data_IF_166195270625
#
_entry.id   IF_166195270625
#
_cell.length_a   1.000
_cell.length_b   1.000
_cell.length_c   1.000
_cell.angle_alpha   90.00
_cell.angle_beta   90.00
_cell.angle_gamma   90.00
#
_symmetry.space_group_name_H-M   'P 1'
#
loop_
_entity.id
_entity.type
_entity.pdbx_description
1 polymer ?
#
# COMPACT_ATOMS: atom_id res chain seq x y z
N UNK A 1 18.74 -9.49 10.08
CA UNK A 1 19.02 -8.07 9.91
C UNK A 1 16.78 -8.25 9.96
N UNK A 2 16.34 -7.15 10.70
CA UNK A 2 15.00 -7.44 10.07
C UNK A 2 14.54 -7.05 8.94
N UNK A 3 13.57 -7.71 8.74
CA UNK A 3 12.79 -6.79 7.13
C UNK A 3 12.11 -5.37 7.22
N UNK A 4 12.23 -4.83 6.00
CA UNK A 4 11.65 -3.39 5.67
C UNK A 4 10.41 -3.67 5.68
N UNK A 5 9.52 -2.56 6.85
CA UNK A 5 7.82 -2.51 6.44
C UNK A 5 7.80 -1.19 6.05
N UNK A 6 7.14 -1.62 5.08
CA UNK A 6 6.92 -0.59 4.15
C UNK A 6 5.26 -0.36 3.98
N UNK A 7 4.66 0.52 3.93
CA UNK A 7 3.10 0.69 3.54
C UNK A 7 2.93 1.64 2.12
N UNK A 8 2.17 0.92 1.01
CA UNK A 8 1.88 1.85 0.11
C UNK A 8 0.48 2.26 0.05
N UNK A 9 -0.24 3.47 -0.08
CA UNK A 9 -1.13 3.87 -0.34
C UNK A 9 -1.64 3.59 -1.91
N UNK A 10 -2.58 3.21 -2.41
CA UNK A 10 -3.41 3.58 -3.97
C UNK A 10 -2.17 2.32 -4.41
N UNK A 11 -2.34 0.95 -3.91
CA UNK A 11 -1.48 0.28 -4.44
C UNK A 11 -1.77 -0.96 -5.35
N UNK A 12 -3.20 -0.44 -5.60
CA UNK A 12 -4.18 -1.24 -7.22
C UNK A 12 -4.22 0.01 -8.23
N UNK A 13 -3.55 0.67 -8.34
CA UNK A 13 -2.89 1.49 -9.39
C UNK A 13 -1.71 1.28 -10.52
N UNK A 14 -1.36 1.04 -11.60
CA UNK A 14 -0.11 0.82 -12.38
C UNK A 14 0.77 1.26 -11.17
N UNK A 15 0.90 2.93 -10.94
CA UNK A 15 2.07 3.46 -10.35
C UNK A 15 2.44 2.30 -9.00
N UNK A 16 1.33 2.47 -8.36
CA UNK A 16 1.41 1.81 -6.90
C UNK A 16 2.06 0.19 -7.34
N UNK A 17 1.54 -0.16 -8.17
CA UNK A 17 1.76 -1.41 -8.59
C UNK A 17 3.36 -1.85 -8.94
N UNK A 18 3.84 -0.74 -9.64
CA UNK A 18 5.23 -0.97 -10.47
C UNK A 18 5.80 -0.40 -9.13
N UNK A 19 5.55 0.36 -8.12
CA UNK A 19 6.50 0.67 -6.74
C UNK A 19 6.95 -0.69 -6.22
N UNK A 20 5.82 -1.24 -5.89
CA UNK A 20 5.41 -2.27 -4.92
C UNK A 20 6.29 -3.43 -5.07
N UNK A 21 6.13 -3.20 -6.79
CA UNK A 21 7.17 -4.89 -7.32
C UNK A 21 8.65 -4.31 -7.28
N UNK A 22 9.11 -3.08 -7.51
CA UNK A 22 10.65 -2.67 -7.74
C UNK A 22 10.74 -3.25 -6.36
N UNK A 23 10.01 -2.67 -4.90
CA UNK A 23 11.19 -3.30 -3.55
C UNK A 23 10.34 -4.41 -3.02
N UNK A 24 9.87 -5.50 -3.39
CA UNK A 24 9.61 -6.73 -2.99
C UNK A 24 10.99 -7.49 -2.82
N UNK A 25 10.35 -8.05 -2.14
CA UNK A 25 11.67 -9.26 -1.72
C UNK A 25 11.82 -9.94 -0.30
N UNK A 26 12.45 -10.59 0.08
CA UNK A 26 12.06 -11.60 1.20
C UNK A 26 12.53 -10.41 2.60
N UNK A 27 13.81 -9.33 2.37
CA UNK A 27 13.80 -8.23 3.30
C UNK A 27 12.58 -7.42 3.46
N UNK A 28 11.46 -7.79 3.11
CA UNK A 28 10.72 -6.87 2.71
C UNK A 28 9.31 -7.36 2.92
N UNK A 29 8.61 -6.91 4.22
CA UNK A 29 7.47 -6.35 4.60
C UNK A 29 6.21 -5.22 3.64
N UNK A 30 4.94 -5.80 3.20
CA UNK A 30 4.38 -4.60 2.42
C UNK A 30 2.85 -4.38 2.92
N UNK A 31 2.32 -3.38 3.08
CA UNK A 31 1.01 -3.39 3.67
C UNK A 31 0.76 -2.69 2.27
N UNK A 32 -0.24 -3.14 1.16
CA UNK A 32 -1.15 -2.64 0.33
C UNK A 32 -2.48 -2.37 0.68
N UNK A 33 -2.39 -0.46 0.18
CA UNK A 33 -4.10 -0.17 0.69
C UNK A 33 -4.41 -0.23 -0.67
N UNK A 34 -5.56 -0.40 -0.94
CA UNK A 34 -6.68 0.20 -2.29
C UNK A 34 -8.17 0.27 -1.70
N UNK A 35 -8.55 0.82 -2.38
CA UNK A 35 -10.34 1.55 -2.17
C UNK A 35 -11.15 0.63 -2.72
N UNK A 36 -11.05 0.15 -4.43
CA UNK A 36 -12.33 -0.21 -4.96
C UNK A 36 -11.50 -1.57 -5.92
N UNK A 37 -10.18 -1.15 -6.03
CA UNK A 37 -9.43 -2.49 -6.96
C UNK A 37 -9.12 -3.71 -6.16
N UNK A 38 -10.37 -4.40 -5.39
CA UNK A 38 -9.90 -5.98 -4.70
C UNK A 38 -8.96 -6.62 -5.65
N UNK A 39 -9.68 -6.98 -6.91
CA UNK A 39 -9.43 -7.86 -7.91
C UNK A 39 -7.75 -7.96 -8.17
N UNK A 40 -7.61 -6.94 -8.47
CA UNK A 40 -6.12 -6.11 -8.85
C UNK A 40 -5.37 -6.15 -7.65
N UNK A 41 -6.01 -5.60 -6.40
CA UNK A 41 -4.54 -5.82 -5.30
C UNK A 41 -4.46 -7.28 -4.65
N UNK A 42 -5.04 -8.40 -4.91
CA UNK A 42 -5.03 -9.49 -4.41
C UNK A 42 -4.08 -10.23 -5.53
N UNK A 43 -4.65 -10.00 -6.95
CA UNK A 43 -3.39 -10.68 -8.06
C UNK A 43 -1.97 -9.65 -7.22
N UNK A 44 -1.41 -8.65 -6.97
CA UNK A 44 -0.81 -7.89 -7.45
C UNK A 44 -0.18 -8.65 -5.78
N UNK A 45 -0.73 -8.68 -4.76
CA UNK A 45 -0.05 -9.34 -3.56
C UNK A 45 0.33 -10.82 -3.66
N UNK A 46 -0.05 -11.67 -4.63
CA UNK A 46 0.18 -12.63 -5.12
C UNK A 46 1.63 -12.83 -5.94
N UNK A 47 1.96 -11.81 -6.47
CA UNK A 47 2.80 -11.59 -7.28
C UNK A 47 4.28 -10.93 -6.35
N UNK A 48 4.00 -10.50 -5.49
CA UNK A 48 4.66 -10.05 -4.61
C UNK A 48 4.98 -10.73 -3.87
N UNK A 49 4.36 -11.73 -3.09
CA UNK A 49 4.51 -12.61 -2.54
C UNK A 49 5.35 -13.78 -3.04
N UNK A 50 5.44 -13.95 -4.43
CA UNK A 50 6.17 -14.81 -5.23
C UNK A 50 7.94 -14.21 -5.21
N UNK A 51 7.92 -12.89 -4.94
CA UNK A 51 9.29 -12.34 -4.80
C UNK A 51 9.85 -12.21 -2.85
N UNK A 52 8.85 -13.09 -2.56
CA UNK A 52 9.69 -13.45 -1.44
C UNK A 52 8.67 -12.42 -0.08
N UNK A 53 8.22 -11.52 -0.24
CA UNK A 53 7.60 -10.79 0.51
C UNK A 53 6.70 -10.97 1.06
N UNK A 54 6.50 -10.40 2.44
CA UNK A 54 5.07 -10.64 3.90
C UNK A 54 4.32 -9.72 2.61
N UNK A 55 2.70 -10.11 2.90
CA UNK A 55 2.08 -8.84 2.29
C UNK A 55 0.97 -8.78 2.56
N UNK A 56 0.12 -7.61 3.02
CA UNK A 56 -0.69 -7.50 3.92
C UNK A 56 -1.38 -6.46 3.12
N UNK A 57 -2.94 -6.76 3.12
CA UNK A 57 -4.38 -5.61 2.40
C UNK A 57 -5.25 -5.15 3.31
N UNK A 58 -5.19 -3.86 3.16
CA UNK A 58 -6.38 -2.75 3.82
C UNK A 58 -7.10 -1.96 2.73
N UNK A 59 -8.37 -2.24 2.91
CA UNK A 59 -9.20 -1.11 2.40
C UNK A 59 -9.51 -0.09 2.95
N UNK A 60 -9.77 0.87 2.65
CA UNK A 60 -9.71 1.88 2.90
C UNK A 60 -10.50 2.97 1.93
N UNK A 61 -11.51 4.19 2.12
CA UNK A 61 -12.22 4.94 1.54
C UNK A 61 -11.03 6.10 2.21
N UNK A 62 -9.72 6.51 1.33
CA UNK A 62 -9.28 8.33 2.19
C UNK A 62 -9.74 8.99 2.02
N UNK A 63 -10.91 9.56 1.20
CA UNK A 63 -11.99 10.56 1.41
C UNK A 63 -12.78 10.83 2.71
N UNK A 64 -12.58 9.22 3.51
CA UNK A 64 -13.35 9.59 4.51
C UNK A 64 -12.18 9.27 5.88
N UNK A 65 -12.64 10.57 6.90
CA UNK A 65 -10.81 10.49 7.69
C UNK A 65 -10.95 9.30 8.37
N UNK A 66 -12.26 8.75 8.95
CA UNK A 66 -12.46 7.51 9.98
C UNK A 66 -11.67 6.20 9.35
N UNK A 67 -11.75 5.84 7.93
CA UNK A 67 -11.43 4.99 7.53
C UNK A 67 -9.67 5.14 6.98
N UNK A 68 -9.32 6.32 6.77
CA UNK A 68 -8.09 6.07 6.25
C UNK A 68 -7.27 6.55 7.58
N UNK A 69 -7.98 7.05 8.59
CA UNK A 69 -6.99 6.58 9.96
C UNK A 69 -6.88 5.30 10.73
N UNK A 70 -7.57 4.11 9.83
CA UNK A 70 -7.20 2.94 10.40
C UNK A 70 -5.86 2.39 9.54
N UNK A 71 -5.47 2.87 8.59
CA UNK A 71 -4.24 2.33 7.50
C UNK A 71 -2.92 2.02 8.51
N UNK A 72 -3.06 3.29 9.10
CA UNK A 72 -1.64 3.27 9.53
C UNK A 72 -1.04 1.98 11.18
N UNK A 73 -2.10 2.30 11.86
CA UNK A 73 -2.23 1.07 12.34
C UNK A 73 -2.04 -0.07 12.18
N UNK A 74 -3.08 -0.66 11.43
CA UNK A 74 -2.99 -1.64 10.92
C UNK A 74 -1.83 -2.31 9.99
N UNK A 75 -1.78 -1.32 9.55
CA UNK A 75 -0.06 -2.03 9.02
C UNK A 75 0.99 -2.04 10.24
N UNK A 76 1.02 -1.34 11.28
CA UNK A 76 2.13 -1.61 12.16
C UNK A 76 1.76 -2.17 12.99
N UNK A 77 0.55 -3.27 13.07
CA UNK A 77 0.23 -4.17 14.06
C UNK A 77 0.94 -5.16 13.09
N UNK A 78 0.24 -5.39 12.12
CA UNK A 78 0.69 -6.55 10.99
C UNK A 78 1.77 -6.99 11.01
N UNK A 79 3.02 -5.78 10.66
CA UNK A 79 3.90 -5.96 10.38
C UNK A 79 5.11 -5.94 11.60
N UNK A 80 4.70 -5.49 12.56
CA UNK A 80 5.39 -4.99 14.16
C UNK A 80 6.24 -4.36 13.99
N UNK A 81 5.78 -2.77 13.06
CA UNK A 81 6.75 -1.98 12.76
C UNK A 81 6.61 -1.44 11.71
N UNK A 82 6.71 -0.14 11.24
CA UNK A 82 6.64 0.67 9.77
C UNK A 82 8.13 1.39 9.95
N UNK A 83 8.18 1.05 8.83
CA UNK A 83 9.86 1.87 8.28
C UNK A 83 9.82 2.96 7.47
N UNK A 84 8.58 2.90 6.30
CA UNK A 84 8.15 3.70 5.43
C UNK A 84 6.75 3.90 4.76
N UNK A 85 6.47 4.80 4.16
CA UNK A 85 5.18 5.22 4.01
C UNK A 85 5.22 6.16 2.77
N UNK A 86 4.59 4.93 1.64
CA UNK A 86 4.65 5.31 0.46
C UNK A 86 3.40 6.05 -0.03
N UNK A 87 3.29 7.46 -0.24
CA UNK A 87 1.81 7.98 -0.19
C UNK A 87 1.89 8.32 -1.72
N UNK A 88 1.16 7.07 -2.74
CA UNK A 88 1.18 6.85 -3.75
C UNK A 88 -0.58 7.31 -4.16
N UNK A 89 -1.34 7.18 -3.25
CA UNK A 89 -2.60 7.38 -3.53
C UNK A 89 -3.59 8.99 -3.22
N UNK A 90 -3.97 9.45 -3.79
CA UNK A 90 -4.57 11.17 -3.61
C UNK A 90 -5.82 11.07 -3.28
N UNK A 91 -6.17 11.61 -2.56
CA UNK A 91 -7.77 11.87 -3.05
C UNK A 91 -8.26 13.01 -3.55
N UNK A 92 -7.36 14.06 -3.85
CA UNK A 92 -7.58 15.51 -4.55
C UNK A 92 -6.97 15.15 -5.71
N UNK A 93 -6.58 14.53 -6.53
CA UNK A 93 -5.89 14.45 -7.84
C UNK A 93 -6.67 14.70 -8.69
N UNK A 94 -7.55 15.01 -8.72
CA UNK A 94 -7.94 15.92 -9.92
C UNK A 94 -8.48 17.32 -9.93
N UNK A 95 -8.83 17.62 -8.00
CA UNK A 95 -8.32 18.98 -8.03
C UNK A 95 -7.21 19.27 -7.64
N UNK A 96 -6.14 18.75 -7.46
CA UNK A 96 -4.92 18.98 -7.37
C UNK A 96 -4.42 19.47 -8.84
N UNK A 97 -4.98 18.51 -9.30
CA UNK A 97 -4.47 19.01 -10.98
C UNK A 97 -4.77 20.48 -10.93
N UNK A 98 -6.50 20.74 -11.40
CA UNK A 98 -6.90 21.36 -11.93
C UNK A 98 -6.53 22.50 -11.08
N UNK A 99 -6.26 22.87 -9.96
CA UNK A 99 -5.76 24.17 -9.27
C UNK A 99 -4.01 24.37 -9.48
N UNK A 100 -3.23 23.67 -10.67
CA UNK A 100 -2.23 24.17 -10.48
C UNK A 100 -2.31 24.56 -12.01
#
# INVERSE_FOLDING_TARGET
MEAKKIVITGSATRIGAAIAKSLAGYDVKITLHYNKSAKEVKKLKDELENFGSEVFLIKADLSKIMQAKKIIPFAYKKMKGLDCLINNASIFEKDDLSNF
#
